data_IF_650604868065
#
_entry.id   IF_650604868065
#
_cell.length_a   1.000
_cell.length_b   1.000
_cell.length_c   1.000
_cell.angle_alpha   90.00
_cell.angle_beta   90.00
_cell.angle_gamma   90.00
#
_symmetry.space_group_name_H-M   'P 1'
#
loop_
_entity.id
_entity.type
_entity.pdbx_description
1 polymer ?
#
# COMPACT_ATOMS: atom_id res chain seq x y z
N UNK A 1 2.26 -5.05 4.65
CA UNK A 1 1.97 -3.77 4.95
C UNK A 1 0.82 -4.21 3.71
N UNK A 2 -0.15 -4.50 4.63
CA UNK A 2 -1.72 -5.11 3.87
C UNK A 2 -2.77 -4.91 4.79
N UNK A 3 -3.89 -5.56 3.94
CA UNK A 3 -5.18 -5.17 5.27
C UNK A 3 -5.46 -5.16 6.27
N UNK A 4 -4.64 -6.14 6.94
CA UNK A 4 -4.32 -6.06 8.50
C UNK A 4 -3.92 -4.81 9.14
N UNK A 5 -2.58 -4.30 8.54
CA UNK A 5 -2.17 -3.02 8.65
C UNK A 5 -2.90 -1.77 8.28
N UNK A 6 -3.68 -1.71 7.30
CA UNK A 6 -4.52 -0.99 6.95
C UNK A 6 -5.60 -0.57 7.96
N UNK A 7 -6.16 -1.86 8.56
CA UNK A 7 -7.56 -1.93 9.21
C UNK A 7 -6.53 -1.37 10.48
N UNK A 8 -5.88 -1.89 11.00
CA UNK A 8 -5.28 -1.62 12.71
C UNK A 8 -5.17 -0.37 12.58
N UNK A 9 -4.54 0.58 11.65
CA UNK A 9 -4.12 2.12 11.55
C UNK A 9 -5.75 2.75 11.68
N UNK A 10 -6.68 2.13 10.83
CA UNK A 10 -7.44 3.29 10.72
C UNK A 10 -8.60 3.18 11.66
N UNK A 11 -8.39 1.59 12.71
CA UNK A 11 -9.02 1.83 13.78
C UNK A 11 -8.33 2.78 15.18
N UNK A 12 -6.75 3.45 15.06
CA UNK A 12 -6.29 3.72 15.69
C UNK A 12 -6.52 5.65 15.12
N UNK A 13 -6.79 5.57 14.27
CA UNK A 13 -7.35 7.14 13.37
C UNK A 13 -8.71 7.94 14.91
N UNK A 14 -7.96 9.32 14.73
CA UNK A 14 -9.30 9.75 15.95
C UNK A 14 -10.04 10.15 15.22
N UNK A 15 -9.89 10.75 14.28
CA UNK A 15 -10.88 11.46 13.14
C UNK A 15 -11.19 11.22 11.64
N UNK A 16 -12.06 11.62 10.35
CA UNK A 16 -12.21 11.48 9.46
C UNK A 16 -11.10 11.81 8.87
N UNK A 17 -10.22 13.23 9.59
CA UNK A 17 -9.17 13.57 8.18
C UNK A 17 -8.48 12.56 8.69
N UNK A 18 -7.95 12.26 9.75
CA UNK A 18 -6.72 11.23 9.82
C UNK A 18 -7.09 9.72 9.11
N UNK A 19 -7.97 9.32 9.60
CA UNK A 19 -8.26 8.36 8.25
C UNK A 19 -8.19 8.53 7.16
N UNK A 20 -8.11 9.60 6.28
CA UNK A 20 -8.15 9.81 4.81
C UNK A 20 -6.61 10.04 4.66
N UNK A 21 -5.38 10.19 5.58
CA UNK A 21 -4.16 9.55 5.39
C UNK A 21 -4.12 8.46 5.57
N UNK A 22 -4.59 7.33 5.59
CA UNK A 22 -4.25 5.72 5.18
C UNK A 22 -4.46 5.13 4.49
N UNK A 23 -3.21 4.98 3.63
CA UNK A 23 -3.26 4.19 2.51
C UNK A 23 -2.52 2.81 2.52
N UNK A 24 -2.53 2.42 1.54
CA UNK A 24 -2.18 1.15 0.82
C UNK A 24 -0.94 1.81 0.07
N UNK A 25 0.21 1.12 0.49
CA UNK A 25 1.51 1.51 -0.26
C UNK A 25 1.34 1.26 -1.89
N UNK A 26 0.58 0.46 -2.43
CA UNK A 26 0.80 0.09 -3.70
C UNK A 26 -0.54 0.89 -4.11
N UNK A 27 -1.39 1.49 -3.57
CA UNK A 27 -2.45 2.35 -4.45
C UNK A 27 -1.34 3.68 -4.84
N UNK A 28 0.18 3.84 -4.61
CA UNK A 28 0.80 4.74 -5.45
C UNK A 28 1.43 4.28 -7.11
N UNK A 29 1.12 2.88 -6.79
CA UNK A 29 1.84 2.23 -8.10
C UNK A 29 1.08 2.67 -9.43
N UNK A 30 1.56 3.66 -10.36
CA UNK A 30 0.50 4.12 -11.39
C UNK A 30 -0.45 2.50 -12.32
N UNK A 31 0.08 1.37 -11.88
CA UNK A 31 -0.58 0.47 -12.80
C UNK A 31 -1.82 0.13 -11.73
N UNK A 32 -1.67 0.39 -10.80
CA UNK A 32 -2.70 -0.39 -9.87
C UNK A 32 -3.90 1.05 -9.13
N UNK A 33 -3.36 2.16 -9.51
CA UNK A 33 -4.39 3.54 -9.02
C UNK A 33 -5.36 3.53 -9.02
N UNK A 34 -6.13 3.15 -10.27
CA UNK A 34 -7.53 2.93 -10.61
C UNK A 34 -8.20 1.76 -9.56
N UNK A 35 -7.44 0.86 -8.76
CA UNK A 35 -8.13 0.24 -7.75
C UNK A 35 -8.51 1.16 -6.40
N UNK A 36 -9.86 0.57 -6.29
CA UNK A 36 -10.57 1.00 -4.92
C UNK A 36 -9.76 0.14 -3.36
N UNK A 37 -9.84 1.17 -2.63
CA UNK A 37 -9.00 0.39 -1.59
C UNK A 37 -10.13 -0.36 -0.82
N UNK A 38 -11.30 -0.15 -0.95
CA UNK A 38 -12.39 -0.60 -0.39
C UNK A 38 -13.04 -1.43 -1.13
N UNK A 39 -12.90 -1.78 -2.50
CA UNK A 39 -13.54 -2.59 -3.01
C UNK A 39 -12.50 -4.30 -3.12
N UNK A 40 -13.93 -4.82 -3.40
CA UNK A 40 -13.40 -6.88 -3.78
C UNK A 40 -12.18 -6.74 -3.78
N UNK A 41 -11.41 -5.82 -4.98
CA UNK A 41 -9.93 -5.90 -5.74
C UNK A 41 -8.67 -5.41 -4.79
N UNK A 42 -9.53 -5.08 -3.75
CA UNK A 42 -8.16 -4.39 -2.84
C UNK A 42 -7.11 -5.36 -2.26
N UNK A 43 -7.03 -6.52 -2.64
CA UNK A 43 -6.06 -7.55 -2.12
C UNK A 43 -4.83 -7.66 -3.44
N UNK A 44 -5.16 -6.79 -4.54
CA UNK A 44 -4.29 -6.07 -5.35
C UNK A 44 -3.10 -5.88 -5.14
N UNK A 45 -3.28 -4.39 -4.24
CA UNK A 45 -2.77 -3.37 -3.40
C UNK A 45 -2.28 -3.89 -2.10
N UNK A 46 -1.97 -5.21 -1.87
CA UNK A 46 -1.44 -6.16 -0.44
C UNK A 46 -0.01 -6.21 -1.07
N UNK A 47 0.93 -5.71 -0.47
CA UNK A 47 2.93 -6.19 -0.16
C UNK A 47 2.53 -7.47 0.75
N UNK A 48 2.59 -8.97 0.14
CA UNK A 48 2.98 -10.04 1.14
C UNK A 48 3.69 -9.78 1.64
N UNK A 49 3.90 -10.26 3.12
CA UNK A 49 4.83 -10.63 4.13
C UNK A 49 5.83 -11.78 3.64
N UNK A 50 7.15 -11.24 3.46
CA UNK A 50 8.17 -12.25 2.32
C UNK A 50 9.06 -12.85 4.21
N UNK A 51 8.34 -12.93 5.62
CA UNK A 51 9.12 -13.68 6.71
C UNK A 51 9.44 -14.78 6.19
N UNK A 52 9.87 -15.95 6.51
CA UNK A 52 10.45 -17.05 6.19
C UNK A 52 10.02 -17.55 5.00
N UNK A 53 10.05 -17.01 3.70
CA UNK A 53 10.50 -17.06 2.42
C UNK A 53 11.26 -17.03 1.97
N UNK A 54 11.32 -17.64 0.96
CA UNK A 54 12.34 -17.43 0.24
C UNK A 54 13.23 -16.25 -0.15
N UNK A 55 14.67 -15.91 -1.17
CA UNK A 55 15.51 -15.09 -1.50
C UNK A 55 14.21 -14.24 -2.21
N UNK A 56 13.68 -14.98 -3.40
CA UNK A 56 12.99 -14.13 -4.04
C UNK A 56 11.81 -14.05 -3.76
N UNK A 57 11.40 -14.42 -2.88
CA UNK A 57 9.82 -13.54 -2.65
C UNK A 57 10.53 -12.00 -1.94
N UNK A 58 11.30 -12.04 -1.12
CA UNK A 58 11.90 -10.79 -0.80
C UNK A 58 12.14 -9.98 -2.18
N UNK A 59 13.02 -10.24 -2.88
CA UNK A 59 13.05 -9.39 -4.25
C UNK A 59 11.76 -9.27 -4.98
N UNK A 60 10.71 -9.97 -5.13
CA UNK A 60 9.71 -9.81 -5.52
C UNK A 60 8.73 -8.58 -4.72
N UNK A 61 9.05 -8.43 -3.49
CA UNK A 61 8.64 -7.36 -2.55
C UNK A 61 9.42 -6.56 -2.25
N UNK A 62 10.57 -6.71 -2.94
CA UNK A 62 10.95 -4.87 -2.98
C UNK A 62 11.07 -4.51 -4.46
N UNK A 63 10.75 -5.25 -5.26
CA UNK A 63 10.05 -4.56 -6.99
C UNK A 63 8.62 -3.52 -6.72
N UNK A 64 7.64 -4.26 -5.86
CA UNK A 64 6.52 -3.92 -5.58
C UNK A 64 6.55 -2.76 -4.72
N UNK A 65 7.38 -2.33 -3.56
CA UNK A 65 7.92 -1.46 -2.94
C UNK A 65 8.35 -0.32 -3.92
N UNK A 66 9.34 -0.39 -4.41
CA UNK A 66 9.98 0.41 -4.90
C UNK A 66 9.00 1.72 -6.56
N UNK A 67 8.36 0.05 -7.05
CA UNK A 67 7.67 0.69 -8.06
C UNK A 67 6.59 1.69 -7.42
N UNK A 68 5.41 1.31 -6.10
CA UNK A 68 4.61 2.60 -5.68
C UNK A 68 5.32 3.17 -5.19
N UNK A 69 6.62 3.40 -4.49
CA UNK A 69 7.39 4.57 -3.99
C UNK A 69 7.88 5.50 -5.01
N UNK A 70 8.12 5.18 -6.17
CA UNK A 70 8.27 6.07 -7.31
C UNK A 70 6.46 7.21 -7.74
N UNK A 71 6.00 6.18 -7.38
CA UNK A 71 4.59 6.74 -7.45
C UNK A 71 4.08 7.74 -6.30
N UNK A 72 4.35 7.43 -5.18
CA UNK A 72 4.36 8.25 -4.01
C UNK A 72 5.60 9.50 -4.07
N UNK A 73 6.64 9.65 -4.77
CA UNK A 73 7.09 10.79 -4.70
C UNK A 73 6.93 11.59 -5.84
N UNK A 74 6.03 11.01 -6.80
CA UNK A 74 5.48 12.58 -7.42
C UNK A 74 4.13 13.17 -6.88
N UNK A 75 3.30 12.26 -6.17
CA UNK A 75 1.84 12.32 -5.66
C UNK A 75 2.66 13.59 -4.61
N UNK A 76 4.07 13.46 -3.60
CA UNK A 76 4.48 14.26 -2.37
C UNK A 76 5.32 15.67 -3.04
N UNK A 77 5.69 15.56 -4.60
CA UNK A 77 5.80 16.59 -4.82
C UNK A 77 5.57 17.98 -5.64
N UNK A 78 4.66 17.28 -5.92
CA UNK A 78 2.94 18.05 -6.44
C UNK A 78 2.08 18.64 -5.10
N UNK A 79 2.63 18.65 -3.85
CA UNK A 79 1.54 19.28 -2.51
C UNK A 79 2.86 20.38 -2.23
#
# INVERSE_FOLDING_TARGET
MDSSNFKNVNDLALDDESRSKVFYLRSFDKTLQAIDPHSHDYFKLEVPDPYNQSIEAYQEVLLMIEQAVDGLLQELAHQ
#
